data_IF_778695937719
#
_entry.id   IF_778695937719
#
_cell.length_a   1.000
_cell.length_b   1.000
_cell.length_c   1.000
_cell.angle_alpha   90.00
_cell.angle_beta   90.00
_cell.angle_gamma   90.00
#
_symmetry.space_group_name_H-M   'P 1'
#
loop_
_entity.id
_entity.type
_entity.pdbx_description
1 polymer ?
#
# COMPACT_ATOMS: atom_id res chain seq x y z
N UNK A 1 -25.48 11.08 3.58
CA UNK A 1 -24.24 10.68 4.70
C UNK A 1 -24.61 11.08 5.98
N UNK A 2 -25.39 9.19 7.08
CA UNK A 2 -25.71 9.98 8.19
C UNK A 2 -24.69 10.00 9.26
N UNK A 3 -24.30 9.97 10.43
CA UNK A 3 -23.70 9.71 11.54
C UNK A 3 -22.88 8.16 11.58
N UNK A 4 -23.19 7.10 11.41
CA UNK A 4 -22.98 6.16 11.23
C UNK A 4 -21.84 5.87 9.97
N UNK A 5 -23.11 5.87 8.85
CA UNK A 5 -22.14 6.02 7.05
C UNK A 5 -20.72 7.04 7.14
N UNK A 6 -20.36 7.99 8.21
CA UNK A 6 -19.38 8.89 8.11
C UNK A 6 -17.99 7.82 9.44
N UNK A 7 -19.00 7.53 10.17
CA UNK A 7 -17.80 6.52 10.84
C UNK A 7 -17.62 5.83 10.02
N UNK A 8 -17.78 4.75 9.35
CA UNK A 8 -17.34 4.01 8.55
C UNK A 8 -16.90 3.92 7.39
N UNK A 9 -16.91 5.67 6.86
CA UNK A 9 -16.22 6.23 6.01
C UNK A 9 -14.70 6.59 6.48
N UNK A 10 -14.85 7.06 7.93
CA UNK A 10 -13.39 7.43 8.39
C UNK A 10 -12.77 6.05 8.91
N UNK A 11 -13.19 5.14 9.64
CA UNK A 11 -12.76 4.02 9.75
C UNK A 11 -11.87 3.22 8.31
N UNK A 12 -12.46 3.31 7.52
CA UNK A 12 -11.81 2.67 5.76
C UNK A 12 -10.49 3.60 5.25
N UNK A 13 -10.70 4.77 5.79
CA UNK A 13 -9.73 5.67 5.51
C UNK A 13 -8.48 5.81 6.16
N UNK A 14 -8.57 5.29 7.93
CA UNK A 14 -7.78 5.21 8.64
C UNK A 14 -6.92 3.72 8.52
N UNK A 15 -7.33 2.78 7.62
CA UNK A 15 -6.87 1.64 7.65
C UNK A 15 -6.33 1.64 5.98
N UNK A 16 -6.81 2.33 5.38
CA UNK A 16 -5.91 2.82 4.04
C UNK A 16 -4.78 3.46 4.12
N UNK A 17 -4.70 4.30 5.46
CA UNK A 17 -3.82 5.52 5.76
C UNK A 17 -2.59 4.37 6.73
N UNK A 18 -3.14 3.38 7.52
CA UNK A 18 -2.37 2.13 8.04
C UNK A 18 -1.57 1.37 7.41
N UNK A 19 -2.37 0.76 6.14
CA UNK A 19 -1.62 0.25 5.25
C UNK A 19 -0.77 1.07 4.51
N UNK A 20 -0.80 2.13 3.51
CA UNK A 20 0.31 2.62 3.06
C UNK A 20 1.49 2.86 4.42
N UNK A 21 1.22 3.68 5.57
CA UNK A 21 2.32 3.27 6.56
C UNK A 21 3.05 2.25 6.94
N UNK A 22 2.54 1.10 6.85
CA UNK A 22 3.06 -0.24 6.76
C UNK A 22 3.80 -0.47 5.53
N UNK A 23 3.68 -0.20 4.62
CA UNK A 23 4.19 -0.23 3.12
C UNK A 23 5.43 0.49 3.16
N UNK A 24 5.63 2.03 3.48
CA UNK A 24 6.70 2.67 3.62
C UNK A 24 7.36 1.90 4.76
N UNK A 25 7.32 1.48 5.91
CA UNK A 25 8.03 0.78 6.86
C UNK A 25 8.54 -0.39 6.41
N UNK A 26 8.48 -0.84 5.66
CA UNK A 26 8.50 -2.46 4.78
C UNK A 26 9.88 -1.87 3.69
N UNK A 27 9.37 -1.03 3.28
CA UNK A 27 10.32 0.15 2.28
C UNK A 27 11.65 0.49 2.86
N UNK A 28 11.42 0.67 3.71
CA UNK A 28 12.54 1.32 4.74
C UNK A 28 13.61 0.36 4.92
N UNK A 29 13.09 -0.75 5.63
CA UNK A 29 13.36 -1.95 5.97
C UNK A 29 14.54 -3.07 4.70
N UNK A 30 13.49 -2.55 3.71
CA UNK A 30 14.80 -3.08 2.45
C UNK A 30 15.83 -2.55 1.60
N UNK A 31 15.56 -0.99 2.19
CA UNK A 31 16.69 -0.04 1.54
C UNK A 31 17.80 -0.27 2.31
N UNK A 32 18.21 -0.97 3.39
CA UNK A 32 19.52 -1.48 3.99
C UNK A 32 20.43 -2.50 3.01
N UNK A 33 19.17 -3.36 2.22
CA UNK A 33 19.97 -4.63 1.23
C UNK A 33 20.06 -4.57 -0.29
N UNK A 34 21.12 -2.78 -0.43
CA UNK A 34 21.30 -2.74 -1.85
C UNK A 34 20.90 -2.14 -2.61
N UNK A 35 19.38 -2.47 -2.63
CA UNK A 35 18.54 -1.61 -3.30
C UNK A 35 18.03 -0.51 -3.27
N UNK A 36 18.69 0.69 -3.26
CA UNK A 36 17.94 1.76 -3.70
C UNK A 36 16.53 2.55 -4.01
N UNK A 37 15.91 1.69 -3.21
CA UNK A 37 14.21 2.48 -3.51
C UNK A 37 14.25 3.70 -4.25
N UNK A 38 14.00 4.72 -4.88
CA UNK A 38 13.36 5.69 -5.05
C UNK A 38 12.55 5.75 -4.37
N UNK A 39 12.56 6.11 -2.95
CA UNK A 39 11.58 6.14 -1.92
C UNK A 39 11.68 7.68 -1.68
N UNK A 40 12.23 8.45 -1.96
CA UNK A 40 11.69 9.63 -2.65
C UNK A 40 10.45 10.45 -2.73
N UNK A 41 9.97 9.97 -4.36
CA UNK A 41 8.65 10.03 -4.94
C UNK A 41 7.97 9.26 -4.04
N UNK A 42 7.99 8.25 -3.57
CA UNK A 42 6.94 7.49 -3.31
C UNK A 42 6.53 8.10 -1.78
N UNK A 43 7.73 8.45 -0.66
CA UNK A 43 7.28 9.21 0.72
C UNK A 43 6.62 10.38 0.14
N UNK A 44 6.50 11.12 -0.72
CA UNK A 44 6.15 12.59 -0.88
C UNK A 44 4.88 12.31 -1.86
N UNK A 45 4.53 10.94 -2.17
CA UNK A 45 3.22 10.71 -2.53
C UNK A 45 2.39 10.04 -1.78
N UNK A 46 3.13 9.16 -0.56
CA UNK A 46 2.44 8.78 0.27
C UNK A 46 1.92 9.82 1.53
N UNK A 47 3.07 10.96 1.61
CA UNK A 47 2.55 11.98 3.14
C UNK A 47 1.67 12.79 2.43
N UNK A 48 1.56 13.17 1.13
CA UNK A 48 0.80 14.30 0.46
C UNK A 48 -0.96 13.91 0.59
N UNK A 49 -1.81 14.16 1.21
CA UNK A 49 -3.26 14.10 1.69
C UNK A 49 -4.17 14.14 1.00
N UNK A 50 -3.62 15.27 -0.06
CA UNK A 50 -4.58 14.88 -1.75
C UNK A 50 -4.44 13.80 -2.31
N UNK A 51 -3.04 13.29 -2.34
CA UNK A 51 -3.00 12.03 -3.14
C UNK A 51 -3.83 11.08 -2.37
N UNK A 52 -3.59 10.87 -1.23
CA UNK A 52 -4.58 9.94 -0.24
C UNK A 52 -5.83 10.02 -0.21
N UNK A 53 -6.67 11.30 -0.19
CA UNK A 53 -7.96 11.52 -0.70
C UNK A 53 -8.55 10.88 -1.87
N UNK A 54 -7.57 11.19 -2.58
CA UNK A 54 -8.40 10.70 -4.18
C UNK A 54 -8.03 9.32 -4.55
N UNK A 55 -6.86 8.69 -3.76
CA UNK A 55 -6.98 6.73 -3.78
C UNK A 55 -8.09 6.31 -2.99
N UNK A 56 -8.37 6.97 -1.59
CA UNK A 56 -9.27 6.33 -1.27
C UNK A 56 -10.47 6.63 -1.79
N UNK A 57 -10.79 7.41 -2.66
CA UNK A 57 -11.58 7.85 -3.48
C UNK A 57 -11.99 6.78 -4.82
N UNK A 58 -10.92 6.55 -5.24
CA UNK A 58 -10.95 5.40 -6.18
C UNK A 58 -10.27 3.85 -5.42
N UNK A 59 -10.59 4.01 -4.33
CA UNK A 59 -10.52 2.96 -3.79
C UNK A 59 -9.36 1.82 -4.03
N UNK A 60 -7.83 3.04 -4.48
CA UNK A 60 -6.83 2.16 -4.89
C UNK A 60 -5.74 2.47 -3.87
N UNK A 61 -4.68 2.17 -3.68
CA UNK A 61 -3.55 2.18 -2.74
C UNK A 61 -2.40 2.43 -3.71
N UNK A 62 -1.12 2.74 -3.19
CA UNK A 62 -0.16 2.82 -4.07
C UNK A 62 0.82 1.89 -3.51
N UNK A 63 1.39 0.97 -4.24
CA UNK A 63 2.21 0.04 -4.62
C UNK A 63 3.89 0.02 -4.96
N UNK A 64 4.67 0.16 -4.49
CA UNK A 64 6.45 -0.15 -5.27
C UNK A 64 6.58 -1.20 -5.98
N UNK A 65 6.72 -1.56 -6.96
CA UNK A 65 6.60 -2.77 -7.59
C UNK A 65 7.79 -3.66 -7.17
N UNK A 66 8.70 -3.14 -6.35
CA UNK A 66 9.76 -3.89 -5.61
C UNK A 66 9.12 -4.99 -4.82
N UNK A 67 7.70 -3.82 -4.41
CA UNK A 67 7.01 -4.81 -3.02
C UNK A 67 6.72 -6.02 -3.62
N UNK A 68 5.90 -6.04 -4.87
CA UNK A 68 5.44 -6.87 -5.96
C UNK A 68 6.61 -8.76 -6.00
N UNK A 69 7.71 -7.81 -6.57
CA UNK A 69 8.77 -8.88 -6.34
C UNK A 69 9.44 -9.16 -5.22
N UNK A 70 9.13 -8.88 -4.22
CA UNK A 70 9.53 -9.16 -2.95
C UNK A 70 8.90 -10.26 -1.98
N UNK A 71 7.29 -10.03 -2.67
CA UNK A 71 6.21 -10.65 -2.31
C UNK A 71 6.18 -12.32 -3.16
N UNK A 72 6.51 -12.04 -4.66
CA UNK A 72 6.98 -13.49 -5.13
C UNK A 72 7.74 -13.74 -4.52
N UNK A 73 9.07 -13.14 -4.14
CA UNK A 73 10.21 -14.07 -3.60
C UNK A 73 10.18 -14.79 -2.44
N UNK A 74 8.51 -14.58 -1.67
CA UNK A 74 8.25 -14.72 -0.28
C UNK A 74 7.98 -16.19 -0.66
N UNK A 75 8.60 -17.40 0.29
CA UNK A 75 8.47 -18.70 0.61
C UNK A 75 6.97 -19.21 1.15
N UNK A 76 6.11 -18.19 1.85
CA UNK A 76 5.05 -18.58 2.95
C UNK A 76 4.19 -17.55 1.77
N UNK A 77 4.02 -16.70 0.65
CA UNK A 77 3.13 -16.06 0.04
C UNK A 77 3.73 -17.10 -1.39
N UNK A 78 4.20 -17.57 -1.98
CA UNK A 78 4.28 -17.95 -3.21
C UNK A 78 3.29 -19.58 -3.27
N UNK A 79 3.04 -20.11 -1.93
CA UNK A 79 1.46 -21.39 -2.22
C UNK A 79 0.45 -20.52 -1.79
N UNK A 80 0.49 -19.51 -1.89
CA UNK A 80 -1.41 -18.67 -1.09
C UNK A 80 -2.22 -18.41 -1.93
N UNK A 81 -3.23 -18.62 -2.14
CA UNK A 81 -4.30 -17.95 -3.36
C UNK A 81 -4.10 -16.46 -2.93
N UNK A 82 -4.13 -15.87 -1.86
CA UNK A 82 -3.21 -14.56 -1.96
C UNK A 82 -2.95 -13.95 -3.08
N UNK A 83 -1.85 -14.36 -3.08
CA UNK A 83 -0.79 -14.00 -4.37
C UNK A 83 -1.30 -13.37 -5.89
N UNK A 84 -2.04 -15.39 -5.79
CA UNK A 84 -2.96 -14.75 -7.37
C UNK A 84 -4.26 -13.62 -7.30
N UNK A 85 -4.95 -13.73 -5.53
CA UNK A 85 -5.53 -12.47 -5.84
C UNK A 85 -4.75 -11.20 -6.27
N UNK A 86 -4.07 -11.00 -5.22
CA UNK A 86 -3.01 -9.63 -5.37
C UNK A 86 -2.72 -9.23 -6.95
N UNK A 87 -2.24 -10.48 -7.81
CA UNK A 87 -1.95 -10.04 -9.45
C UNK A 87 -3.26 -9.55 -9.87
N UNK A 88 -4.11 -10.10 -9.38
CA UNK A 88 -5.81 -9.68 -9.98
C UNK A 88 -5.97 -8.32 -10.02
N UNK A 89 -5.76 -7.77 -8.98
CA UNK A 89 -6.07 -6.39 -8.38
C UNK A 89 -4.98 -5.73 -8.90
N UNK A 90 -4.03 -5.83 -9.45
CA UNK A 90 -2.57 -4.88 -9.78
C UNK A 90 -3.53 -4.61 -11.68
N UNK A 91 -4.08 -3.58 -12.06
CA UNK A 91 -4.53 -2.81 -13.01
C UNK A 91 -3.10 -1.77 -13.84
#
# INVERSE_FOLDING_TARGET
MNTAEMLQATFKYIKLLQAQAGLLAFMGSYQENEKSFETSYLHKLVGSSLVQEKLYSTENCLVPKVFLEALENNQEFQNSQVLEEVKTLIK
#
